data_IF_210265115217
#
_entry.id   IF_210265115217
#
_cell.length_a   1.000
_cell.length_b   1.000
_cell.length_c   1.000
_cell.angle_alpha   90.00
_cell.angle_beta   90.00
_cell.angle_gamma   90.00
#
_symmetry.space_group_name_H-M   'P 1'
#
loop_
_entity.id
_entity.type
_entity.pdbx_description
1 polymer ?
#
# COMPACT_ATOMS: atom_id res chain seq x y z
N UNK A 1 65.87 13.98 -27.00
CA UNK A 1 64.87 15.06 -26.02
C UNK A 1 63.59 15.02 -26.38
N UNK A 2 62.66 14.61 -25.77
CA UNK A 2 61.37 14.91 -26.03
C UNK A 2 60.49 14.47 -24.95
N UNK A 3 59.82 15.47 -25.03
CA UNK A 3 59.11 16.06 -23.75
C UNK A 3 57.47 15.46 -23.10
N UNK A 4 58.01 14.50 -22.30
CA UNK A 4 56.77 13.45 -21.65
C UNK A 4 55.77 13.96 -20.31
N UNK A 5 56.67 14.88 -19.52
CA UNK A 5 55.80 16.05 -18.95
C UNK A 5 54.60 16.61 -18.74
N UNK A 6 53.91 16.61 -19.31
CA UNK A 6 52.23 17.39 -19.84
C UNK A 6 51.02 16.62 -19.89
N UNK A 7 51.30 15.52 -20.10
CA UNK A 7 50.25 14.23 -20.30
C UNK A 7 49.60 13.85 -18.67
N UNK A 8 50.37 13.78 -17.85
CA UNK A 8 49.46 13.39 -16.15
C UNK A 8 49.08 14.68 -15.89
N UNK A 9 48.58 15.81 -16.20
CA UNK A 9 47.92 16.86 -15.39
C UNK A 9 46.05 16.96 -15.83
N UNK A 10 46.01 16.06 -16.59
CA UNK A 10 45.10 16.28 -17.28
C UNK A 10 44.01 14.93 -16.86
N UNK A 11 44.03 14.42 -16.34
CA UNK A 11 43.69 13.17 -15.78
C UNK A 11 43.05 13.09 -14.43
N UNK A 12 43.79 13.54 -13.46
CA UNK A 12 43.52 13.89 -11.75
C UNK A 12 42.79 14.85 -11.69
N UNK A 13 41.50 15.58 -12.79
CA UNK A 13 40.93 17.17 -12.55
C UNK A 13 39.84 16.43 -13.06
N UNK A 14 39.34 15.53 -13.71
CA UNK A 14 38.42 14.55 -14.44
C UNK A 14 37.90 13.73 -13.50
N UNK A 15 38.32 13.53 -12.42
CA UNK A 15 37.71 12.70 -11.57
C UNK A 15 37.28 12.88 -10.07
N UNK A 16 37.19 14.31 -10.32
CA UNK A 16 36.60 15.08 -9.11
C UNK A 16 35.18 15.37 -8.94
N UNK A 17 34.88 15.41 -10.31
CA UNK A 17 33.31 15.69 -10.92
C UNK A 17 32.23 15.27 -11.28
N UNK A 18 32.17 13.89 -11.17
CA UNK A 18 31.11 12.84 -11.35
C UNK A 18 30.37 12.06 -10.83
N UNK A 19 30.36 12.14 -8.91
CA UNK A 19 30.30 11.61 -7.77
C UNK A 19 28.98 12.33 -6.79
N UNK A 20 28.08 12.76 -8.05
CA UNK A 20 26.77 13.40 -7.46
C UNK A 20 26.11 12.04 -7.44
N UNK A 21 26.36 10.74 -6.17
CA UNK A 21 25.70 10.21 -5.75
C UNK A 21 24.21 10.59 -5.52
N UNK A 22 23.15 10.51 -6.79
CA UNK A 22 21.95 10.46 -6.62
C UNK A 22 21.31 10.09 -5.76
N UNK A 23 21.35 10.37 -4.44
CA UNK A 23 20.66 10.13 -2.97
C UNK A 23 19.02 10.08 -3.43
N UNK A 24 18.95 8.51 -3.32
CA UNK A 24 17.17 8.31 -3.74
C UNK A 24 16.41 9.07 -2.57
N UNK A 25 15.58 10.12 -3.38
CA UNK A 25 14.75 10.83 -2.41
C UNK A 25 13.31 10.58 -3.18
N UNK A 26 12.27 10.45 -1.45
CA UNK A 26 11.02 9.79 -1.45
C UNK A 26 10.41 10.95 -0.76
N UNK A 27 9.04 11.43 -1.77
CA UNK A 27 8.13 12.02 -1.36
C UNK A 27 7.13 11.44 -0.76
N UNK A 28 6.56 11.38 0.48
CA UNK A 28 5.01 10.30 1.15
C UNK A 28 4.65 11.29 2.03
N UNK A 29 3.33 10.25 2.43
CA UNK A 29 2.70 10.82 3.33
C UNK A 29 2.78 9.21 4.83
N UNK A 30 3.02 9.89 5.84
CA UNK A 30 2.64 8.87 6.84
C UNK A 30 1.54 8.05 7.81
N UNK A 31 1.64 6.87 7.15
CA UNK A 31 -0.17 6.25 7.58
C UNK A 31 -0.03 5.99 9.27
N UNK A 32 1.05 5.71 9.66
CA UNK A 32 0.97 4.79 10.82
C UNK A 32 2.61 4.71 11.46
N UNK A 33 2.90 5.51 12.47
CA UNK A 33 4.31 5.12 13.29
C UNK A 33 3.65 4.06 14.21
N UNK A 34 4.98 2.49 13.93
CA UNK A 34 4.34 2.01 15.31
C UNK A 34 5.86 2.22 16.12
N UNK A 35 5.51 1.90 17.65
CA UNK A 35 6.75 2.25 18.30
C UNK A 35 7.61 0.96 18.14
N UNK A 36 8.80 1.03 19.06
CA UNK A 36 9.77 -0.25 18.97
C UNK A 36 9.15 -0.63 20.15
N UNK A 37 9.04 -1.99 20.43
CA UNK A 37 8.53 -2.41 21.59
C UNK A 37 10.22 -2.49 23.00
N UNK A 38 10.96 -2.66 22.49
CA UNK A 38 12.08 -2.40 23.10
C UNK A 38 13.58 -1.59 22.01
N UNK A 39 14.11 -1.38 23.14
CA UNK A 39 15.21 -0.67 22.47
C UNK A 39 15.96 -1.20 21.30
N UNK A 40 16.28 -2.69 20.87
CA UNK A 40 17.13 -3.52 20.12
C UNK A 40 15.91 -3.70 18.76
N UNK A 41 14.74 -3.07 18.59
CA UNK A 41 14.06 -3.09 17.91
C UNK A 41 13.67 -1.56 17.15
N UNK A 42 13.66 -1.65 15.36
CA UNK A 42 13.21 -0.42 15.08
C UNK A 42 11.75 -0.27 15.44
N UNK A 43 11.44 1.46 15.13
CA UNK A 43 10.19 1.66 15.33
C UNK A 43 9.79 1.20 13.46
N UNK A 44 8.52 1.21 13.45
CA UNK A 44 7.95 0.85 11.69
C UNK A 44 7.13 1.91 11.69
N UNK A 45 7.31 2.26 9.77
CA UNK A 45 7.18 3.94 9.28
C UNK A 45 6.46 3.50 8.32
N UNK A 46 4.53 3.28 8.35
CA UNK A 46 3.86 2.86 7.09
C UNK A 46 3.84 4.27 6.25
N UNK A 47 4.07 3.98 5.25
CA UNK A 47 4.41 5.11 4.10
C UNK A 47 2.85 4.87 3.05
N UNK A 48 2.22 5.86 2.67
CA UNK A 48 1.09 5.85 2.10
C UNK A 48 1.38 5.57 0.67
N UNK A 49 2.53 6.06 -0.06
CA UNK A 49 2.55 6.33 -1.65
C UNK A 49 2.86 4.83 -2.38
N UNK A 50 3.26 3.97 -1.56
CA UNK A 50 3.78 2.73 -2.26
C UNK A 50 3.79 1.51 -1.25
N UNK A 51 3.11 1.69 -0.18
CA UNK A 51 2.76 0.60 1.09
C UNK A 51 4.02 0.16 1.55
N UNK A 52 5.68 0.65 1.69
CA UNK A 52 6.40 0.56 1.60
C UNK A 52 6.39 0.63 3.39
N UNK A 53 7.10 0.29 4.23
CA UNK A 53 7.46 -0.06 6.00
C UNK A 53 9.22 0.51 6.02
N UNK A 54 9.27 2.03 6.65
CA UNK A 54 10.68 1.64 7.19
C UNK A 54 11.10 1.54 8.12
N UNK A 55 12.11 0.93 8.60
CA UNK A 55 12.96 0.59 9.95
C UNK A 55 13.44 1.58 10.33
N UNK A 56 12.93 2.46 11.61
CA UNK A 56 13.64 3.80 11.93
C UNK A 56 14.37 3.18 12.88
N UNK A 57 15.50 3.24 13.41
CA UNK A 57 16.04 2.88 14.77
C UNK A 57 16.05 3.50 15.95
N UNK A 58 15.62 3.10 17.08
CA UNK A 58 15.25 4.34 18.43
C UNK A 58 16.03 5.22 18.56
N UNK A 59 17.32 5.13 18.82
CA UNK A 59 18.57 6.23 18.76
C UNK A 59 18.37 7.50 17.40
N UNK A 60 17.32 7.16 16.45
CA UNK A 60 17.47 8.27 15.36
C UNK A 60 16.07 9.50 15.27
N UNK A 61 16.25 9.53 17.15
CA UNK A 61 15.05 10.43 17.49
C UNK A 61 14.39 11.37 16.82
N UNK A 62 15.51 12.14 16.06
CA UNK A 62 14.91 13.50 15.51
C UNK A 62 14.28 13.24 14.11
N UNK A 63 14.72 11.69 13.84
CA UNK A 63 14.00 11.41 12.26
C UNK A 63 12.25 10.93 12.76
N UNK A 64 12.39 10.01 14.12
CA UNK A 64 11.52 9.87 14.68
C UNK A 64 10.11 11.02 15.19
N UNK A 65 10.83 11.70 15.35
CA UNK A 65 9.62 13.19 15.86
C UNK A 65 9.06 14.02 14.82
N UNK A 66 9.73 13.97 13.01
CA UNK A 66 9.41 14.14 12.31
C UNK A 66 7.88 13.28 11.65
N UNK A 67 8.76 12.07 11.51
CA UNK A 67 7.66 10.86 10.99
C UNK A 67 5.94 11.01 12.11
N UNK A 68 6.44 11.22 13.38
CA UNK A 68 5.47 11.63 14.52
C UNK A 68 4.57 12.66 13.72
N UNK A 69 5.24 13.39 13.70
CA UNK A 69 4.67 14.86 13.46
C UNK A 69 4.22 15.27 12.28
N UNK A 70 4.69 14.12 11.17
CA UNK A 70 3.92 14.36 9.88
C UNK A 70 2.10 13.23 10.12
N UNK A 71 2.80 12.35 10.79
CA UNK A 71 1.49 11.24 11.00
C UNK A 71 0.31 11.94 11.90
N UNK A 72 0.43 12.64 12.56
CA UNK A 72 -0.11 13.36 13.20
C UNK A 72 -1.20 14.73 12.34
N UNK A 73 -0.17 15.49 11.42
CA UNK A 73 -0.42 16.58 11.01
C UNK A 73 -0.93 16.16 9.27
N UNK A 74 -1.02 14.95 8.81
CA UNK A 74 -1.14 14.53 7.70
C UNK A 74 0.04 15.03 6.35
N UNK A 75 1.11 15.72 7.03
CA UNK A 75 1.98 16.25 6.51
C UNK A 75 2.89 15.48 5.53
N UNK A 76 3.16 16.12 4.18
CA UNK A 76 4.35 15.09 3.20
C UNK A 76 5.24 14.88 3.89
N UNK A 77 6.11 14.03 3.92
CA UNK A 77 7.92 13.99 4.29
C UNK A 77 8.39 13.88 2.99
N UNK A 78 9.63 14.80 2.71
CA UNK A 78 10.53 14.04 1.63
C UNK A 78 11.42 13.36 2.86
N UNK A 79 12.14 12.33 1.81
CA UNK A 79 12.62 10.88 2.81
C UNK A 79 13.82 11.09 2.44
N UNK A 80 14.88 11.13 2.63
CA UNK A 80 15.82 10.92 1.86
C UNK A 80 17.18 9.33 2.50
N UNK A 81 17.47 8.62 1.50
CA UNK A 81 17.81 7.22 2.31
C UNK A 81 19.45 7.32 2.29
N UNK A 82 20.40 6.81 2.90
CA UNK A 82 21.80 6.29 2.39
C UNK A 82 21.88 5.73 1.73
N UNK A 83 22.94 6.16 0.26
CA UNK A 83 23.06 5.39 -1.01
C UNK A 83 23.64 4.49 -0.73
N UNK A 84 24.27 3.79 0.19
CA UNK A 84 24.90 2.61 0.56
C UNK A 84 24.14 1.13 -0.32
N UNK A 85 23.35 1.32 -0.62
CA UNK A 85 22.92 0.64 -1.68
C UNK A 85 22.37 -0.88 -1.14
N UNK A 86 22.33 -1.24 0.39
CA UNK A 86 21.07 -2.38 0.79
C UNK A 86 20.43 -1.88 2.20
N UNK A 87 20.78 -0.93 2.47
CA UNK A 87 19.61 -0.68 3.50
C UNK A 87 18.54 0.47 3.65
N UNK A 88 17.29 0.03 4.01
CA UNK A 88 16.28 1.56 3.83
C UNK A 88 16.43 2.26 5.28
N UNK A 89 17.65 2.90 5.36
CA UNK A 89 18.20 3.70 6.36
C UNK A 89 17.66 4.86 6.07
N UNK A 90 17.16 5.52 7.00
CA UNK A 90 16.85 7.07 6.49
C UNK A 90 18.12 8.08 7.24
N UNK A 91 18.38 8.69 6.19
CA UNK A 91 19.18 10.06 6.35
C UNK A 91 18.93 10.86 6.59
N UNK A 92 17.93 11.57 6.30
CA UNK A 92 17.19 12.34 6.55
C UNK A 92 15.86 12.76 6.21
N UNK A 93 14.86 13.16 7.38
CA UNK A 93 12.79 13.39 7.19
C UNK A 93 13.18 15.19 6.89
N UNK A 94 12.61 15.56 6.27
CA UNK A 94 12.14 16.82 6.00
C UNK A 94 10.51 16.83 5.94
N UNK A 95 9.24 17.71 6.63
CA UNK A 95 8.03 17.96 6.57
C UNK A 95 7.81 18.53 5.68
N UNK A 96 7.52 18.73 4.59
CA UNK A 96 7.04 19.51 3.65
C UNK A 96 6.10 20.48 4.25
N UNK A 97 6.12 21.80 3.89
CA UNK A 97 5.09 22.67 3.87
C UNK A 97 3.95 22.78 2.70
N UNK A 98 2.47 23.03 3.92
CA UNK A 98 1.18 22.63 2.80
C UNK A 98 0.98 22.53 1.37
N UNK A 99 1.51 23.51 1.02
CA UNK A 99 1.52 24.06 -0.31
C UNK A 99 2.38 23.15 -0.99
N UNK A 100 3.28 22.19 -0.87
CA UNK A 100 4.26 21.38 -1.10
C UNK A 100 3.62 19.86 -1.53
N UNK A 101 2.58 19.60 -0.48
CA UNK A 101 2.22 18.49 0.32
C UNK A 101 0.57 18.18 -0.89
N UNK A 102 -0.07 19.15 -1.51
CA UNK A 102 -1.09 19.00 -2.58
C UNK A 102 -0.94 18.33 -3.64
N UNK A 103 0.76 17.80 -4.31
CA UNK A 103 1.25 17.58 -5.24
C UNK A 103 1.03 15.44 -5.02
N UNK A 104 1.36 15.62 -3.35
CA UNK A 104 1.73 14.49 -2.94
C UNK A 104 0.63 13.22 -2.70
N UNK A 105 -0.48 13.98 -2.51
CA UNK A 105 -1.78 13.28 -2.40
C UNK A 105 -3.04 14.01 -1.99
N UNK A 106 -4.14 13.47 -3.08
CA UNK A 106 -5.47 14.37 -3.24
C UNK A 106 -6.05 14.44 -1.73
N UNK A 107 -6.64 15.30 -1.38
CA UNK A 107 -7.46 15.79 -0.30
C UNK A 107 -7.39 15.22 0.65
N UNK A 108 -6.93 14.52 1.23
CA UNK A 108 -6.68 13.68 2.77
C UNK A 108 -7.01 14.40 3.37
N UNK A 109 -8.17 14.72 3.73
CA UNK A 109 -9.21 15.54 4.92
C UNK A 109 -8.34 14.58 6.23
N UNK A 110 -7.69 15.47 7.39
CA UNK A 110 -7.45 15.22 8.55
C UNK A 110 -8.53 14.59 9.39
N UNK A 111 -9.33 13.49 9.46
CA UNK A 111 -10.27 13.25 10.26
C UNK A 111 -9.11 12.24 11.52
N UNK A 112 -9.24 13.04 12.60
CA UNK A 112 -8.70 13.14 13.85
C UNK A 112 -9.15 11.65 13.97
N UNK A 113 -7.89 10.85 14.23
CA UNK A 113 -7.67 9.43 14.76
C UNK A 113 -8.22 9.52 16.25
N UNK A 114 -8.87 10.16 16.87
CA UNK A 114 -9.51 9.95 18.09
C UNK A 114 -11.04 9.26 18.37
N UNK A 115 -11.63 10.22 17.05
CA UNK A 115 -13.17 9.19 17.06
C UNK A 115 -12.66 8.04 15.92
N UNK A 116 -12.07 7.45 15.96
CA UNK A 116 -12.34 5.52 15.14
C UNK A 116 -11.58 4.92 16.06
N UNK A 117 -10.67 5.48 17.44
CA UNK A 117 -10.39 4.58 18.75
C UNK A 117 -11.64 4.36 19.40
N UNK A 118 -12.63 5.51 19.59
CA UNK A 118 -13.37 5.00 20.53
C UNK A 118 -14.57 4.31 20.07
N UNK A 119 -14.76 3.74 18.80
CA UNK A 119 -15.66 2.77 18.45
C UNK A 119 -14.76 1.07 18.00
N UNK A 120 -14.15 1.16 18.66
CA UNK A 120 -13.19 -0.57 18.20
C UNK A 120 -13.75 -1.10 19.53
N UNK A 121 -14.73 -1.76 19.64
CA UNK A 121 -14.92 -2.80 20.78
C UNK A 121 -14.84 -3.85 20.21
N UNK A 122 -14.20 -4.99 21.11
CA UNK A 122 -13.46 -6.26 21.46
C UNK A 122 -14.20 -7.15 20.12
N UNK A 123 -13.01 -7.58 19.31
CA UNK A 123 -12.77 -8.71 18.10
C UNK A 123 -12.89 -9.99 18.66
N UNK A 124 -12.94 -10.27 19.93
CA UNK A 124 -12.84 -11.28 20.67
C UNK A 124 -14.15 -12.04 20.01
N UNK A 125 -15.21 -12.28 19.49
CA UNK A 125 -15.91 -12.92 19.47
C UNK A 125 -16.25 -12.99 17.87
N UNK A 126 -15.27 -12.57 17.05
CA UNK A 126 -15.25 -12.66 15.54
C UNK A 126 -14.68 -14.00 14.55
N UNK A 127 -14.58 -14.70 15.22
CA UNK A 127 -14.11 -15.89 14.71
C UNK A 127 -14.98 -16.39 13.88
N UNK A 128 -15.68 -16.21 13.10
CA UNK A 128 -16.90 -16.57 12.16
C UNK A 128 -16.36 -16.53 11.08
N UNK A 129 -16.64 -18.15 10.63
CA UNK A 129 -16.33 -18.51 9.01
C UNK A 129 -16.57 -17.60 7.78
N UNK A 130 -15.08 -17.67 7.29
CA UNK A 130 -14.80 -17.08 5.82
C UNK A 130 -15.72 -17.13 5.04
N UNK A 131 -16.86 -18.05 4.76
CA UNK A 131 -17.65 -18.20 4.48
C UNK A 131 -18.60 -17.01 4.26
N UNK A 132 -18.76 -16.07 3.27
CA UNK A 132 -19.57 -15.02 2.74
C UNK A 132 -20.02 -13.90 4.34
N UNK A 133 -19.11 -13.22 4.77
CA UNK A 133 -19.44 -11.73 5.16
C UNK A 133 -18.62 -10.89 4.04
N UNK A 134 -19.38 -10.58 2.39
CA UNK A 134 -19.73 -9.60 2.22
C UNK A 134 -19.68 -8.46 3.37
N UNK A 135 -18.92 -7.65 3.97
CA UNK A 135 -20.14 -6.26 4.73
C UNK A 135 -21.09 -5.99 3.46
N UNK A 136 -22.14 -6.15 3.31
CA UNK A 136 -22.95 -4.95 2.47
C UNK A 136 -22.90 -4.07 2.16
N UNK A 137 -22.10 -3.78 1.90
CA UNK A 137 -21.57 -2.14 1.07
C UNK A 137 -22.91 -1.58 0.41
N UNK A 138 -23.72 -0.70 1.23
CA UNK A 138 -25.09 -0.71 0.82
C UNK A 138 -24.88 0.10 -0.76
N UNK A 139 -26.12 -0.29 -1.13
CA UNK A 139 -26.14 0.52 -2.39
C UNK A 139 -24.95 -0.45 -3.73
N UNK A 140 -24.35 -0.88 -3.22
CA UNK A 140 -23.05 -2.14 -4.34
C UNK A 140 -23.44 -3.64 -4.46
N UNK A 141 -23.29 -4.26 -5.37
CA UNK A 141 -23.91 -5.31 -5.45
C UNK A 141 -22.66 -5.96 -6.90
N UNK A 142 -21.84 -6.48 -6.30
CA UNK A 142 -20.86 -7.50 -7.23
C UNK A 142 -21.32 -7.80 -8.67
N UNK A 143 -21.18 -8.44 -9.88
CA UNK A 143 -21.21 -8.92 -10.52
C UNK A 143 -20.99 -10.49 -10.13
N UNK A 144 -21.83 -11.59 -10.22
CA UNK A 144 -21.55 -12.56 -10.16
C UNK A 144 -21.19 -12.94 -11.78
N UNK A 145 -19.95 -13.58 -11.87
CA UNK A 145 -19.79 -14.57 -13.59
C UNK A 145 -20.49 -15.68 -13.46
N UNK A 146 -20.38 -16.04 -14.98
CA UNK A 146 -21.19 -17.40 -15.19
C UNK A 146 -20.36 -18.78 -14.81
N UNK A 147 -19.32 -18.25 -14.89
CA UNK A 147 -18.03 -20.19 -14.84
C UNK A 147 -17.13 -19.29 -14.22
N UNK A 148 -16.06 -20.34 -13.78
CA UNK A 148 -14.08 -20.39 -13.40
C UNK A 148 -13.91 -19.74 -15.04
N UNK A 149 -14.28 -20.39 -15.90
CA UNK A 149 -13.37 -20.00 -17.67
C UNK A 149 -13.54 -19.07 -18.22
N UNK A 150 -14.71 -18.50 -17.75
CA UNK A 150 -15.06 -17.06 -17.87
C UNK A 150 -13.80 -16.13 -17.06
N UNK A 151 -13.95 -16.21 -15.93
CA UNK A 151 -13.70 -15.44 -14.86
C UNK A 151 -11.74 -15.58 -15.57
N UNK A 152 -11.51 -17.03 -16.07
CA UNK A 152 -10.35 -17.03 -16.50
C UNK A 152 -9.82 -15.74 -17.75
N UNK A 153 -11.24 -16.04 -18.57
CA UNK A 153 -10.89 -14.84 -19.43
C UNK A 153 -10.80 -13.58 -19.97
N UNK A 154 -11.73 -12.98 -18.38
CA UNK A 154 -11.54 -12.10 -17.85
C UNK A 154 -10.32 -11.82 -17.53
N UNK A 155 -9.59 -12.42 -16.47
CA UNK A 155 -8.35 -12.08 -16.12
C UNK A 155 -7.44 -11.85 -17.28
N UNK A 156 -7.32 -12.75 -18.40
CA UNK A 156 -6.57 -12.72 -19.37
C UNK A 156 -6.70 -11.10 -20.31
N UNK A 157 -8.13 -11.10 -20.41
CA UNK A 157 -7.74 -9.25 -20.91
C UNK A 157 -7.45 -8.05 -19.86
N UNK A 158 -6.79 -8.60 -18.74
CA UNK A 158 -5.97 -7.20 -18.02
C UNK A 158 -5.31 -6.71 -18.65
N UNK A 159 -5.11 -5.38 -18.16
CA UNK A 159 -4.35 -4.21 -18.85
C UNK A 159 -3.03 -4.47 -18.34
N UNK A 160 -1.78 -5.77 -18.45
CA UNK A 160 -0.63 -5.88 -17.54
C UNK A 160 0.32 -4.39 -18.28
N UNK A 161 0.18 -4.07 -19.19
CA UNK A 161 1.26 -3.40 -19.96
C UNK A 161 1.33 -1.43 -19.04
N UNK A 162 1.70 -1.70 -17.74
CA UNK A 162 1.74 -1.02 -16.64
C UNK A 162 3.46 -0.13 -16.38
N UNK A 163 4.12 1.11 -16.25
CA UNK A 163 5.38 1.00 -15.77
C UNK A 163 5.36 -0.13 -14.91
N UNK A 164 7.12 -0.12 -14.96
CA UNK A 164 7.72 -1.22 -13.59
C UNK A 164 7.80 -0.47 -11.95
N UNK A 165 7.30 0.88 -12.17
CA UNK A 165 7.09 1.34 -10.97
C UNK A 165 5.85 2.11 -10.45
N UNK A 166 4.47 1.19 -11.14
CA UNK A 166 3.03 1.32 -10.59
C UNK A 166 3.37 0.62 -9.44
N UNK A 167 2.38 1.34 -8.74
CA UNK A 167 2.10 0.63 -6.96
C UNK A 167 1.09 -0.31 -6.98
N UNK A 168 0.68 -1.32 -6.44
CA UNK A 168 -0.38 -2.32 -6.58
C UNK A 168 -1.68 -1.94 -6.45
N UNK A 169 -2.19 -0.73 -5.83
CA UNK A 169 -3.55 0.13 -5.71
C UNK A 169 -3.95 0.90 -6.92
N UNK A 170 -2.42 1.31 -7.63
CA UNK A 170 -2.87 1.78 -9.14
C UNK A 170 -3.59 0.75 -9.58
N UNK A 171 -2.46 -0.57 -9.86
CA UNK A 171 -2.79 -1.68 -10.49
C UNK A 171 -4.33 -2.23 -10.64
N UNK A 172 -4.63 -2.75 -9.50
CA UNK A 172 -5.74 -2.80 -8.96
C UNK A 172 -6.79 -2.04 -9.23
N UNK A 173 -6.66 -1.13 -9.09
CA UNK A 173 -7.37 0.20 -9.37
C UNK A 173 -7.85 0.37 -11.06
N UNK A 174 -6.61 0.05 -11.81
CA UNK A 174 -7.28 0.06 -13.50
C UNK A 174 -7.88 -0.99 -13.65
N UNK A 175 -6.96 -2.40 -13.06
CA UNK A 175 -7.92 -3.47 -13.48
C UNK A 175 -9.47 -3.33 -13.37
N UNK A 176 -9.67 -3.00 -12.22
CA UNK A 176 -11.07 -3.29 -11.73
C UNK A 176 -11.96 -2.00 -12.56
N UNK A 177 -11.09 -1.09 -12.82
CA UNK A 177 -12.17 0.62 -14.00
C UNK A 177 -12.08 -0.15 -15.42
N UNK A 178 -11.25 -1.31 -15.86
CA UNK A 178 -11.28 -1.63 -17.22
C UNK A 178 -12.13 -2.84 -16.95
N UNK A 179 -12.09 -3.63 -16.12
CA UNK A 179 -13.52 -4.51 -16.13
C UNK A 179 -14.81 -3.73 -15.78
N UNK A 180 -15.17 -2.67 -15.46
CA UNK A 180 -16.44 -2.27 -15.08
C UNK A 180 -16.59 -1.42 -16.52
N UNK A 181 -15.77 -0.86 -16.78
CA UNK A 181 -15.94 0.02 -18.45
C UNK A 181 -15.89 -0.16 -19.49
N UNK A 182 -14.87 -1.76 -19.95
CA UNK A 182 -14.55 -2.34 -21.05
C UNK A 182 -15.91 -3.90 -21.22
N UNK A 183 -16.28 -4.07 -19.87
CA UNK A 183 -16.63 -5.27 -19.98
C UNK A 183 -17.80 -5.54 -18.93
N UNK A 184 -18.66 -4.52 -18.67
CA UNK A 184 -19.72 -4.04 -17.46
C UNK A 184 -19.31 -4.97 -16.35
N UNK A 185 -18.30 -5.37 -15.94
CA UNK A 185 -18.37 -6.55 -14.86
C UNK A 185 -18.24 -5.36 -13.36
N UNK A 186 -18.95 -5.91 -12.51
CA UNK A 186 -18.65 -4.76 -10.80
C UNK A 186 -18.12 -5.74 -10.19
N UNK A 187 -16.62 -5.33 -9.66
CA UNK A 187 -15.91 -6.21 -9.37
C UNK A 187 -15.79 -5.59 -7.62
N UNK A 188 -15.44 -6.54 -6.61
CA UNK A 188 -14.76 -5.93 -5.49
C UNK A 188 -13.44 -5.70 -5.36
N UNK A 189 -12.72 -4.99 -4.31
CA UNK A 189 -10.96 -5.47 -4.29
C UNK A 189 -11.49 -5.83 -2.44
N UNK A 190 -9.79 -6.56 -2.91
CA UNK A 190 -9.53 -7.15 -1.23
C UNK A 190 -8.80 -6.59 -1.02
N UNK A 191 -8.28 -5.58 0.17
CA UNK A 191 -6.96 -4.94 0.98
C UNK A 191 -6.60 -6.59 2.03
N UNK A 192 -5.61 -6.90 1.68
CA UNK A 192 -4.49 -7.58 2.18
C UNK A 192 -3.73 -6.26 3.53
N UNK A 193 -3.52 -6.29 4.51
CA UNK A 193 -2.95 -5.53 5.64
C UNK A 193 -2.07 -6.33 6.45
N UNK A 194 -0.98 -6.40 6.49
CA UNK A 194 0.29 -7.15 6.94
C UNK A 194 -0.13 -5.98 8.76
N UNK A 195 0.53 -6.88 9.57
CA UNK A 195 0.67 -6.30 10.66
C UNK A 195 1.76 -6.21 11.23
N UNK A 196 1.95 -5.08 12.81
CA UNK A 196 2.97 -5.14 12.82
C UNK A 196 3.72 -6.35 13.42
N UNK A 197 3.06 -7.06 14.11
CA UNK A 197 3.82 -8.46 14.30
C UNK A 197 4.29 -9.01 13.26
N UNK A 198 3.59 -8.99 12.39
CA UNK A 198 4.10 -10.54 11.00
C UNK A 198 5.51 -9.19 10.31
N UNK A 199 5.35 -7.88 10.25
CA UNK A 199 5.86 -6.81 9.53
C UNK A 199 7.94 -7.07 10.46
N UNK A 200 7.57 -7.49 11.92
CA UNK A 200 8.90 -7.72 12.54
C UNK A 200 9.22 -9.06 12.30
N UNK A 201 8.44 -9.77 12.70
CA UNK A 201 8.79 -11.56 12.48
C UNK A 201 9.53 -11.68 11.09
N UNK A 202 8.78 -11.51 9.97
CA UNK A 202 9.87 -11.68 8.44
C UNK A 202 10.47 -10.26 7.86
N UNK A 203 10.91 -9.26 8.62
CA UNK A 203 11.07 -8.22 8.10
C UNK A 203 10.37 -7.70 7.00
N UNK A 204 9.40 -7.57 7.14
CA UNK A 204 8.15 -7.54 5.73
C UNK A 204 8.83 -6.08 5.29
N UNK A 205 8.64 -5.84 3.53
CA UNK A 205 8.81 -4.22 3.02
C UNK A 205 7.92 -3.59 3.07
N UNK A 206 6.71 -4.12 2.89
CA UNK A 206 4.96 -3.85 2.41
C UNK A 206 4.19 -3.83 3.54
N UNK A 207 3.45 -2.79 3.79
CA UNK A 207 1.95 -3.17 5.07
C UNK A 207 0.73 -3.08 4.61
N UNK A 208 0.80 -3.36 3.30
CA UNK A 208 -0.49 -3.73 2.27
C UNK A 208 -0.17 -4.09 1.06
N UNK A 209 -0.95 -4.90 0.49
CA UNK A 209 -1.84 -5.60 -0.79
C UNK A 209 -2.68 -4.98 -1.07
N UNK A 210 -3.10 -5.18 -2.60
CA UNK A 210 -4.28 -4.77 -2.75
C UNK A 210 -4.62 -5.47 -4.60
N UNK A 211 -5.67 -6.36 -4.70
CA UNK A 211 -6.33 -7.07 -5.88
C UNK A 211 -7.92 -6.63 -6.09
N UNK A 212 -8.54 -6.61 -7.04
CA UNK A 212 -9.61 -7.19 -7.54
C UNK A 212 -10.27 -7.93 -7.54
N UNK A 213 -11.31 -8.34 -7.23
CA UNK A 213 -11.84 -9.46 -6.91
C UNK A 213 -12.96 -9.63 -6.96
N UNK A 214 -13.70 -10.89 -7.59
CA UNK A 214 -15.29 -11.22 -8.56
C UNK A 214 -15.64 -12.54 -7.94
N UNK A 215 -17.07 -12.34 -8.45
CA UNK A 215 -17.40 -13.66 -8.01
C UNK A 215 -18.08 -14.40 -8.96
N UNK A 216 -17.65 -16.17 -8.68
CA UNK A 216 -18.60 -16.95 -9.72
C UNK A 216 -19.01 -17.58 -8.89
N UNK A 217 -19.76 -19.47 -9.23
CA UNK A 217 -21.22 -19.88 -8.37
C UNK A 217 -20.37 -20.34 -7.54
N UNK A 218 -18.70 -20.68 -7.96
CA UNK A 218 -17.81 -21.53 -6.71
C UNK A 218 -17.25 -20.62 -6.30
N UNK A 219 -17.45 -19.52 -5.87
CA UNK A 219 -16.58 -18.97 -4.84
C UNK A 219 -15.93 -17.64 -5.28
N UNK A 220 -14.95 -17.19 -4.13
CA UNK A 220 -14.52 -15.75 -4.70
C UNK A 220 -13.39 -15.75 -5.74
N UNK A 221 -12.66 -15.45 -6.18
CA UNK A 221 -11.68 -15.29 -7.23
C UNK A 221 -11.07 -14.02 -7.42
N UNK A 222 -9.59 -13.85 -7.01
CA UNK A 222 -8.29 -12.55 -6.95
C UNK A 222 -8.13 -12.64 -7.97
N UNK A 223 -8.22 -11.20 -8.56
CA UNK A 223 -7.76 -11.13 -10.01
C UNK A 223 -6.36 -10.14 -10.10
N UNK A 224 -5.19 -10.69 -9.81
CA UNK A 224 -4.08 -10.05 -9.51
C UNK A 224 -2.98 -10.91 -10.61
N UNK A 225 -2.52 -10.19 -12.12
CA UNK A 225 -2.03 -10.86 -12.56
C UNK A 225 0.04 -10.33 -12.85
N UNK A 226 -0.21 -9.93 -11.49
CA UNK A 226 0.84 -9.22 -11.62
C UNK A 226 1.76 -10.39 -10.99
N UNK A 227 0.95 -10.97 -9.90
CA UNK A 227 1.33 -12.06 -8.80
C UNK A 227 1.60 -13.54 -9.29
N UNK A 228 0.18 -13.65 -10.56
CA UNK A 228 -0.15 -14.90 -10.52
C UNK A 228 -0.81 -15.10 -11.93
N UNK A 229 -0.56 -16.23 -12.50
CA UNK A 229 -0.67 -16.53 -14.02
C UNK A 229 -2.42 -16.82 -14.22
N UNK A 230 -2.94 -16.76 -13.04
CA UNK A 230 -4.85 -17.32 -13.12
C UNK A 230 -5.25 -16.82 -11.87
N UNK A 231 -6.45 -16.55 -12.22
CA UNK A 231 -7.33 -16.20 -11.11
C UNK A 231 -7.03 -16.98 -9.80
N UNK A 232 -7.32 -16.47 -8.69
CA UNK A 232 -6.68 -17.01 -7.13
C UNK A 232 -7.77 -17.58 -5.86
N UNK A 233 -8.27 -18.39 -5.49
CA UNK A 233 -9.00 -17.85 -4.43
C UNK A 233 -8.50 -17.13 -3.50
N UNK A 234 -9.42 -16.65 -2.40
CA UNK A 234 -8.69 -15.33 -1.57
C UNK A 234 -7.79 -15.59 -0.86
N UNK A 235 -7.37 -17.52 -0.36
CA UNK A 235 -6.56 -18.22 0.67
C UNK A 235 -5.00 -18.58 -0.45
N UNK A 236 -5.03 -18.70 -1.56
CA UNK A 236 -4.34 -19.31 -2.44
C UNK A 236 -3.48 -17.83 -2.86
N UNK A 237 -3.94 -16.48 -2.85
CA UNK A 237 -3.68 -15.11 -3.20
C UNK A 237 -2.65 -14.86 -2.11
N UNK A 238 -3.36 -15.02 -0.92
CA UNK A 238 -2.83 -14.50 0.51
C UNK A 238 -1.43 -15.14 0.54
N UNK A 239 -1.60 -16.82 0.54
CA UNK A 239 -0.56 -17.67 0.32
C UNK A 239 0.60 -17.03 -0.56
N UNK A 240 0.57 -16.22 -1.24
CA UNK A 240 1.57 -15.67 -2.22
C UNK A 240 2.67 -14.68 -1.42
N UNK A 241 1.91 -14.10 -0.38
CA UNK A 241 2.44 -12.88 0.55
C UNK A 241 2.86 -13.19 1.88
N UNK A 242 2.10 -14.83 2.71
CA UNK A 242 2.22 -14.95 3.67
C UNK A 242 3.51 -16.29 3.81
N UNK A 243 4.68 -15.98 4.28
CA UNK A 243 5.01 -17.43 4.61
C UNK A 243 5.48 -17.74 5.52
N UNK A 244 3.87 -17.72 6.47
CA UNK A 244 3.44 -18.85 7.45
C UNK A 244 2.22 -19.32 6.94
N UNK A 245 1.61 -19.07 5.97
CA UNK A 245 0.55 -19.41 4.84
C UNK A 245 -0.77 -19.49 6.23
N UNK A 246 -0.42 -18.47 6.82
CA UNK A 246 -1.86 -18.46 8.03
C UNK A 246 -2.82 -17.87 7.37
N UNK A 247 -4.45 -18.23 8.28
CA UNK A 247 -5.64 -17.25 7.76
C UNK A 247 -5.66 -15.87 7.79
N UNK A 248 -5.79 -15.44 6.93
CA UNK A 248 -5.75 -13.58 7.15
C UNK A 248 -7.24 -13.49 7.54
N UNK A 249 -7.91 -13.40 8.82
CA UNK A 249 -9.00 -12.95 9.09
C UNK A 249 -9.63 -11.94 8.48
N UNK A 250 -11.06 -11.66 8.06
CA UNK A 250 -12.03 -10.39 7.22
C UNK A 250 -12.11 -9.06 8.46
N UNK A 251 -11.33 -8.34 8.35
CA UNK A 251 -11.64 -7.09 9.36
C UNK A 251 -12.82 -6.40 8.36
N UNK A 252 -13.43 -6.39 10.20
CA UNK A 252 -15.20 -5.22 9.22
C UNK A 252 -14.87 -3.96 9.15
N UNK A 253 -13.70 -3.02 9.59
CA UNK A 253 -12.85 -1.87 9.26
C UNK A 253 -11.47 -1.91 9.06
N UNK A 254 -10.82 -0.78 8.84
CA UNK A 254 -9.84 -0.41 9.12
C UNK A 254 -9.38 -0.23 10.38
N UNK A 255 -10.33 0.36 10.97
CA UNK A 255 -10.05 0.55 12.34
C UNK A 255 -9.76 -0.77 13.40
N UNK A 256 -10.65 -1.75 12.74
CA UNK A 256 -10.44 -2.72 13.43
C UNK A 256 -8.99 -3.46 13.26
N UNK A 257 -8.80 -3.58 12.11
CA UNK A 257 -7.11 -4.31 11.75
C UNK A 257 -6.42 -3.15 12.36
N UNK A 258 -6.18 -1.75 12.38
CA UNK A 258 -5.11 -0.46 13.18
C UNK A 258 -5.14 -1.22 14.67
N UNK A 259 -6.30 -1.53 15.73
CA UNK A 259 -6.15 -1.46 16.68
C UNK A 259 -5.63 -2.90 17.33
N UNK A 260 -6.05 -4.17 16.12
CA UNK A 260 -5.18 -5.20 16.63
C UNK A 260 -4.05 -6.11 15.83
N UNK A 261 -3.29 -4.99 15.91
CA UNK A 261 -1.80 -5.27 15.02
C UNK A 261 -0.63 -6.50 16.00
N UNK A 262 -1.26 -6.71 16.85
CA UNK A 262 -0.11 -7.94 17.60
C UNK A 262 -1.25 -9.13 17.60
N UNK A 263 -2.76 -9.66 17.10
CA UNK A 263 -3.72 -10.26 17.56
C UNK A 263 -3.22 -11.39 15.98
N UNK A 264 -2.81 -11.36 14.93
CA UNK A 264 -2.66 -11.74 13.93
C UNK A 264 -1.80 -10.97 13.41
N UNK A 265 -1.48 -12.11 12.50
CA UNK A 265 -0.11 -11.23 11.57
C UNK A 265 -0.75 -10.96 10.24
N UNK A 266 -2.26 -11.17 9.44
CA UNK A 266 -2.19 -10.89 8.19
C UNK A 266 -3.97 -10.00 8.82
N UNK A 267 -4.89 -9.11 8.08
CA UNK A 267 -6.09 -8.92 7.86
C UNK A 267 -6.59 -8.73 6.68
N UNK A 268 -7.81 -8.92 5.85
CA UNK A 268 -8.22 -9.02 4.55
C UNK A 268 -9.44 -7.98 4.75
N UNK A 269 -9.77 -7.06 4.23
CA UNK A 269 -10.69 -5.93 3.94
C UNK A 269 -11.10 -6.28 2.55
N UNK A 270 -12.26 -6.60 2.23
CA UNK A 270 -13.66 -6.64 1.11
C UNK A 270 -14.31 -5.08 0.58
N UNK A 271 -13.88 -4.75 -0.45
CA UNK A 271 -14.44 -3.40 -0.41
C UNK A 271 -15.38 -3.24 -2.05
N UNK A 272 -16.54 -2.24 -2.24
CA UNK A 272 -16.65 -2.12 -3.52
C UNK A 272 -15.33 -1.57 -4.07
N UNK A 273 -15.62 -1.41 -5.77
CA UNK A 273 -14.33 -1.23 -6.66
C UNK A 273 -13.86 0.16 -6.72
N UNK A 274 -14.43 0.85 -6.04
CA UNK A 274 -14.59 2.36 -6.04
C UNK A 274 -12.88 3.10 -4.87
N UNK A 275 -12.87 1.93 -4.16
CA UNK A 275 -11.73 2.40 -3.45
C UNK A 275 -10.23 2.05 -4.14
N UNK A 276 -9.36 3.65 -3.39
CA UNK A 276 -8.49 3.72 -4.52
C UNK A 276 -7.27 3.04 -3.53
N UNK A 277 -6.57 3.44 -2.34
CA UNK A 277 -5.63 3.20 -1.47
C UNK A 277 -6.50 2.55 -0.29
N UNK A 278 -5.12 2.48 0.80
CA UNK A 278 -5.81 2.02 1.77
C UNK A 278 -6.52 3.49 2.71
N UNK A 279 -6.29 4.64 2.60
CA UNK A 279 -6.80 5.63 3.31
C UNK A 279 -7.99 6.36 2.50
N UNK A 280 -8.47 5.62 1.68
CA UNK A 280 -10.33 6.02 0.93
C UNK A 280 -11.06 4.70 1.89
N UNK A 281 -10.12 3.43 2.33
CA UNK A 281 -10.65 2.50 3.18
C UNK A 281 -11.16 3.20 4.25
N UNK A 282 -10.02 3.73 4.92
CA UNK A 282 -10.20 4.10 6.55
C UNK A 282 -10.82 5.70 6.82
N UNK A 283 -11.18 6.50 5.16
CA UNK A 283 -12.07 7.27 5.63
C UNK A 283 -13.60 7.04 5.48
N UNK A 284 -13.64 6.28 4.35
CA UNK A 284 -15.01 6.23 4.30
C UNK A 284 -15.84 5.00 5.12
N UNK A 285 -14.67 3.85 5.91
CA UNK A 285 -15.47 3.32 6.77
C UNK A 285 -15.15 4.00 8.36
N UNK A 286 -14.60 5.51 8.05
CA UNK A 286 -14.55 6.28 9.54
C UNK A 286 -16.32 7.09 9.50
N UNK A 287 -16.51 7.53 8.16
CA UNK A 287 -17.72 8.22 7.39
C UNK A 287 -19.01 7.55 7.51
N UNK A 288 -18.90 5.85 7.82
CA UNK A 288 -19.87 5.10 7.45
C UNK A 288 -20.33 4.89 5.75
N UNK A 289 -19.44 5.62 5.22
CA UNK A 289 -19.71 5.63 3.71
C UNK A 289 -19.32 4.44 3.11
N UNK A 290 -20.10 4.37 1.89
CA UNK A 290 -19.64 3.91 0.55
C UNK A 290 -19.66 4.36 -0.33
N UNK A 291 -18.51 4.14 -0.74
CA UNK A 291 -17.55 4.86 -2.43
C UNK A 291 -18.40 3.67 -3.76
N UNK A 292 -19.68 5.20 -4.34
CA UNK A 292 -20.38 3.92 -5.28
C UNK A 292 -20.17 4.71 -6.59
N UNK A 293 -18.93 5.54 -6.85
CA UNK A 293 -18.37 6.25 -7.66
C UNK A 293 -16.98 6.45 -7.89
N UNK A 294 -16.44 6.49 -9.59
CA UNK A 294 -14.96 6.70 -9.54
C UNK A 294 -14.84 8.35 -9.35
N UNK A 295 -13.58 8.32 -8.56
CA UNK A 295 -13.26 9.94 -8.12
C UNK A 295 -12.50 9.90 -9.20
N UNK A 296 -12.36 11.19 -9.77
CA UNK A 296 -11.60 11.89 -11.44
C UNK A 296 -9.90 11.51 -11.01
N UNK A 297 -9.74 12.48 -9.83
CA UNK A 297 -8.73 12.50 -9.23
C UNK A 297 -7.58 11.05 -9.46
N UNK A 298 -8.28 9.77 -8.81
CA UNK A 298 -7.82 8.88 -8.88
C UNK A 298 -7.66 7.94 -10.45
N UNK A 299 -8.61 8.31 -11.15
CA UNK A 299 -8.75 8.03 -12.63
C UNK A 299 -7.37 8.57 -13.30
N UNK A 300 -7.44 9.85 -13.23
CA UNK A 300 -5.75 11.10 -13.60
C UNK A 300 -4.46 10.54 -13.25
N UNK A 301 -4.51 9.55 -12.09
CA UNK A 301 -3.18 9.19 -11.47
C UNK A 301 -3.02 7.75 -11.97
N UNK A 302 -3.93 7.57 -11.59
CA UNK A 302 -3.88 5.65 -12.55
C UNK A 302 -3.28 5.98 -13.88
N UNK A 303 -3.63 6.38 -14.70
CA UNK A 303 -3.39 6.89 -16.13
C UNK A 303 -1.96 7.04 -16.33
N UNK A 304 -1.38 8.43 -15.35
CA UNK A 304 0.22 8.67 -15.13
C UNK A 304 0.91 7.12 -14.93
N UNK A 305 0.33 5.99 -14.52
CA UNK A 305 1.41 5.27 -14.70
C UNK A 305 1.17 4.47 -15.70
N UNK A 306 0.50 4.48 -16.44
CA UNK A 306 -0.14 3.93 -17.88
C UNK A 306 0.91 4.58 -18.91
N UNK A 307 1.28 3.73 -19.85
CA UNK A 307 2.79 4.17 -21.17
C UNK A 307 2.88 3.49 -22.16
#
# INVERSE_FOLDING_TARGET
>A
MCNISKLLAVFVVSSILASNAFAAELISSVVQVVDAENAAQPALILLSADGRVLHVASNQTEALAQFKLAALTGSALEITFDDLGKTDLVSSVRVLAEDSAQAAHGNVSTLSSVAALLRARSLQDFAGSADSVTPDAPGYTPTVLPSYDYAVSVFNSLNTRMKKKSECFMRAHLWAYDMSTRLGIKSEKTFLFFTSKYIREYSYKWWFHVAPMVYVPEGQLMMDPEFADMPLTLKNWTDSFMENKVDCPVAPTYGAYRTNQEASDCYVRQVPMYYYQPSSVEQADAKGETLLNWVEWDLKNMKKGDK
#
